data_IF_096099505557
#
_entry.id   IF_096099505557
#
_cell.length_a   1.000
_cell.length_b   1.000
_cell.length_c   1.000
_cell.angle_alpha   90.00
_cell.angle_beta   90.00
_cell.angle_gamma   90.00
#
_symmetry.space_group_name_H-M   'P 1'
#
loop_
_entity.id
_entity.type
_entity.pdbx_description
1 polymer ?
#
# COMPACT_ATOMS: atom_id res chain seq x y z
N UNK A 1 -53.33 42.53 -17.66
CA UNK A 1 -53.99 41.72 -18.84
C UNK A 1 -54.64 40.70 -19.11
N UNK A 2 -55.59 40.71 -19.53
CA UNK A 2 -56.55 39.90 -19.72
C UNK A 2 -56.06 38.58 -20.57
N UNK A 3 -55.90 37.38 -20.21
CA UNK A 3 -55.60 36.51 -21.03
C UNK A 3 -56.13 35.76 -21.89
N UNK A 4 -56.52 35.98 -23.38
CA UNK A 4 -57.85 35.33 -23.90
C UNK A 4 -56.74 33.97 -24.46
N UNK A 5 -57.60 32.73 -23.88
CA UNK A 5 -56.94 31.57 -23.92
C UNK A 5 -57.30 31.11 -25.57
N UNK A 6 -56.73 30.31 -26.19
CA UNK A 6 -56.78 30.30 -27.71
C UNK A 6 -57.77 29.07 -27.83
N UNK A 7 -58.60 29.17 -28.69
CA UNK A 7 -59.74 28.09 -28.92
C UNK A 7 -59.26 26.50 -28.98
N UNK A 8 -57.70 26.40 -29.30
CA UNK A 8 -57.33 24.87 -29.79
C UNK A 8 -56.59 24.42 -28.77
N UNK A 9 -56.46 24.83 -27.58
CA UNK A 9 -56.00 24.34 -26.19
C UNK A 9 -57.06 23.26 -25.92
N UNK A 10 -56.50 22.00 -25.24
CA UNK A 10 -58.10 21.56 -24.41
C UNK A 10 -58.19 22.00 -22.80
N UNK A 11 -59.63 22.34 -22.64
CA UNK A 11 -59.34 22.87 -21.51
C UNK A 11 -59.42 22.45 -19.90
N UNK A 12 -58.45 21.43 -20.10
CA UNK A 12 -57.83 20.78 -18.92
C UNK A 12 -56.57 21.73 -18.96
N UNK A 13 -55.82 22.39 -20.42
CA UNK A 13 -54.67 22.85 -20.54
C UNK A 13 -55.14 24.38 -19.68
N UNK A 14 -56.19 25.23 -20.75
CA UNK A 14 -56.61 26.48 -20.32
C UNK A 14 -56.79 26.77 -18.33
N UNK A 15 -57.51 25.76 -17.81
CA UNK A 15 -57.96 25.75 -16.66
C UNK A 15 -55.80 25.62 -15.61
N UNK A 16 -55.23 25.06 -15.99
CA UNK A 16 -53.93 24.65 -15.48
C UNK A 16 -53.30 26.55 -15.64
N UNK A 17 -53.56 26.72 -16.81
CA UNK A 17 -52.87 28.24 -17.22
C UNK A 17 -53.53 29.05 -16.21
N UNK A 18 -54.98 29.15 -16.37
CA UNK A 18 -55.28 29.90 -14.87
C UNK A 18 -54.83 29.76 -13.48
N UNK A 19 -54.84 28.63 -13.61
CA UNK A 19 -54.66 28.61 -12.18
C UNK A 19 -53.07 29.03 -11.68
N UNK A 20 -52.41 28.70 -12.59
CA UNK A 20 -50.95 29.50 -12.52
C UNK A 20 -50.89 30.99 -12.68
N UNK A 21 -51.37 31.40 -13.72
CA UNK A 21 -51.51 33.11 -13.27
C UNK A 21 -52.55 33.62 -12.14
N UNK A 22 -53.37 32.69 -10.95
CA UNK A 22 -53.95 33.33 -10.12
C UNK A 22 -52.83 32.83 -8.72
N UNK A 23 -51.79 31.79 -9.20
CA UNK A 23 -50.94 31.62 -7.78
C UNK A 23 -51.68 30.41 -6.84
N UNK A 24 -52.33 29.49 -7.59
CA UNK A 24 -52.74 28.88 -6.67
C UNK A 24 -52.35 27.31 -6.74
N UNK A 25 -51.63 27.29 -7.73
CA UNK A 25 -50.68 25.77 -7.61
C UNK A 25 -49.44 26.28 -6.86
N UNK A 26 -49.86 24.87 -5.78
CA UNK A 26 -48.77 24.37 -4.66
C UNK A 26 -48.83 23.19 -4.58
N UNK A 27 -46.96 22.59 -4.63
CA UNK A 27 -46.23 21.65 -4.94
C UNK A 27 -45.40 21.29 -6.20
N UNK A 28 -43.89 21.63 -5.51
CA UNK A 28 -43.03 21.90 -7.13
C UNK A 28 -43.13 20.71 -8.26
N UNK A 29 -42.97 19.37 -8.00
CA UNK A 29 -43.02 18.63 -8.86
C UNK A 29 -44.42 18.48 -9.74
N UNK A 30 -45.41 18.52 -9.24
CA UNK A 30 -46.76 18.26 -10.52
C UNK A 30 -46.79 19.71 -11.02
N UNK A 31 -46.39 20.65 -10.36
CA UNK A 31 -46.99 21.81 -11.46
C UNK A 31 -45.38 22.29 -12.38
N UNK A 32 -44.27 21.74 -12.13
CA UNK A 32 -43.28 21.57 -13.09
C UNK A 32 -43.26 20.71 -14.41
N UNK A 33 -44.48 19.59 -13.70
CA UNK A 33 -44.20 18.37 -15.00
C UNK A 33 -45.60 18.83 -15.80
N UNK A 34 -46.76 19.62 -15.43
CA UNK A 34 -48.01 20.07 -16.18
C UNK A 34 -47.25 21.13 -16.81
N UNK A 35 -46.39 22.50 -16.00
CA UNK A 35 -45.99 23.40 -16.90
C UNK A 35 -45.45 22.95 -18.10
N UNK A 36 -44.34 22.01 -18.02
CA UNK A 36 -43.43 21.61 -19.07
C UNK A 36 -44.42 20.59 -20.34
N UNK A 37 -45.33 20.28 -19.62
CA UNK A 37 -46.59 18.80 -20.65
C UNK A 37 -47.20 19.94 -21.86
N UNK A 38 -47.29 21.01 -20.87
CA UNK A 38 -48.57 22.48 -21.53
C UNK A 38 -47.06 22.99 -22.40
N UNK A 39 -45.72 22.99 -22.09
CA UNK A 39 -44.95 24.24 -23.43
C UNK A 39 -44.88 23.09 -24.31
N UNK A 40 -44.51 21.87 -24.06
CA UNK A 40 -44.53 20.39 -25.28
C UNK A 40 -45.26 20.48 -26.26
N UNK A 41 -46.34 20.96 -25.42
CA UNK A 41 -48.01 20.62 -26.43
C UNK A 41 -47.75 21.80 -27.44
N UNK A 42 -47.98 23.25 -26.60
CA UNK A 42 -47.51 24.55 -26.88
C UNK A 42 -46.31 24.85 -28.22
N UNK A 43 -45.37 23.85 -27.82
CA UNK A 43 -44.13 23.92 -28.76
C UNK A 43 -44.41 23.17 -30.70
N UNK A 44 -44.92 21.96 -30.09
CA UNK A 44 -45.71 21.32 -31.37
C UNK A 44 -46.63 22.28 -31.99
N UNK A 45 -47.49 23.44 -31.51
CA UNK A 45 -48.32 24.10 -32.24
C UNK A 45 -47.77 25.48 -32.28
N UNK A 46 -46.74 25.73 -32.00
CA UNK A 46 -45.76 27.10 -31.69
C UNK A 46 -45.98 27.84 -33.34
N UNK A 47 -45.77 26.86 -34.48
CA UNK A 47 -46.29 27.30 -35.77
C UNK A 47 -47.31 28.42 -36.31
N UNK A 48 -48.13 27.58 -35.26
CA UNK A 48 -49.55 28.64 -35.19
C UNK A 48 -50.10 29.84 -33.68
N UNK A 49 -48.70 29.56 -32.71
CA UNK A 49 -49.50 31.14 -31.97
C UNK A 49 -47.92 31.16 -31.16
N UNK A 50 -46.81 31.99 -31.54
CA UNK A 50 -45.40 32.37 -30.21
C UNK A 50 -45.54 32.73 -29.40
N UNK A 51 -46.85 33.90 -28.99
CA UNK A 51 -46.95 34.52 -27.78
C UNK A 51 -47.62 33.71 -26.51
N UNK A 52 -48.37 32.29 -27.16
CA UNK A 52 -48.69 31.59 -25.82
C UNK A 52 -47.53 30.83 -25.38
N UNK A 53 -46.50 30.55 -26.25
CA UNK A 53 -45.22 29.58 -26.00
C UNK A 53 -44.39 30.39 -25.09
N UNK A 54 -44.24 31.96 -25.67
CA UNK A 54 -43.35 32.39 -24.64
C UNK A 54 -43.99 32.97 -23.47
N UNK A 55 -45.18 33.25 -23.62
CA UNK A 55 -45.94 33.60 -21.83
C UNK A 55 -45.38 32.37 -20.94
N UNK A 56 -46.02 30.47 -21.50
CA UNK A 56 -45.44 29.67 -20.87
C UNK A 56 -43.98 29.07 -20.38
N UNK A 57 -43.27 29.69 -21.15
CA UNK A 57 -42.09 29.75 -20.77
C UNK A 57 -41.32 30.50 -20.12
N UNK A 58 -42.49 31.98 -20.00
CA UNK A 58 -41.86 32.90 -18.67
C UNK A 58 -42.54 32.45 -17.48
N UNK A 59 -43.65 31.54 -17.72
CA UNK A 59 -44.29 30.97 -16.28
C UNK A 59 -43.76 29.95 -15.64
N UNK A 60 -42.71 29.46 -16.64
CA UNK A 60 -41.49 27.99 -16.15
C UNK A 60 -40.82 28.87 -15.24
N UNK A 61 -40.23 30.42 -15.68
CA UNK A 61 -38.66 30.60 -15.38
C UNK A 61 -39.12 31.80 -14.14
N UNK A 62 -40.54 32.21 -14.05
CA UNK A 62 -40.72 32.72 -12.73
C UNK A 62 -41.16 32.15 -11.40
N UNK A 63 -41.84 30.82 -12.21
CA UNK A 63 -42.46 29.96 -11.02
C UNK A 63 -41.25 28.74 -10.51
N UNK A 64 -40.21 28.73 -11.24
CA UNK A 64 -39.78 27.27 -10.70
C UNK A 64 -37.70 28.15 -10.48
N UNK A 65 -37.52 27.12 -9.33
CA UNK A 65 -35.64 27.29 -9.15
C UNK A 65 -35.27 27.53 -10.51
N UNK A 66 -34.10 28.61 -10.33
CA UNK A 66 -33.52 29.06 -11.70
C UNK A 66 -33.01 27.77 -12.66
N UNK A 67 -32.43 26.71 -11.49
CA UNK A 67 -31.49 25.52 -12.06
C UNK A 67 -33.17 24.47 -12.99
N UNK A 68 -34.13 24.43 -12.37
CA UNK A 68 -35.15 23.38 -12.65
C UNK A 68 -35.53 24.86 -14.39
N UNK A 69 -35.84 25.80 -14.22
CA UNK A 69 -36.10 26.58 -14.73
C UNK A 69 -35.55 26.43 -16.61
N UNK A 70 -33.87 26.41 -16.16
CA UNK A 70 -33.23 26.48 -16.97
C UNK A 70 -32.92 24.57 -18.07
N UNK A 71 -33.65 23.92 -17.03
CA UNK A 71 -33.63 22.58 -17.48
C UNK A 71 -34.67 22.42 -18.20
N UNK A 72 -35.55 23.13 -18.31
CA UNK A 72 -36.65 22.96 -18.89
C UNK A 72 -36.75 24.25 -20.17
N UNK A 73 -36.11 24.96 -20.05
CA UNK A 73 -36.03 25.72 -21.28
C UNK A 73 -34.78 25.07 -22.22
N UNK A 74 -33.93 24.32 -21.69
CA UNK A 74 -33.30 23.71 -22.77
C UNK A 74 -33.90 22.55 -23.52
N UNK A 75 -34.95 21.63 -22.73
CA UNK A 75 -35.20 21.16 -23.62
C UNK A 75 -36.14 21.46 -24.75
N UNK A 76 -36.70 22.57 -24.24
CA UNK A 76 -37.68 23.47 -25.51
C UNK A 76 -36.57 23.45 -26.60
N UNK A 77 -35.86 23.99 -26.14
CA UNK A 77 -34.99 24.75 -27.26
C UNK A 77 -34.56 24.30 -28.81
N UNK A 78 -33.91 22.77 -28.50
CA UNK A 78 -33.82 21.99 -29.40
C UNK A 78 -35.13 21.82 -30.69
N UNK A 79 -36.43 22.13 -30.27
CA UNK A 79 -37.32 21.71 -30.58
C UNK A 79 -38.42 23.06 -31.28
N UNK A 80 -37.78 23.96 -31.01
CA UNK A 80 -38.01 25.42 -31.33
C UNK A 80 -37.56 26.18 -32.64
N UNK A 81 -38.07 26.43 -33.40
CA UNK A 81 -37.47 27.37 -34.90
C UNK A 81 -36.56 28.65 -34.55
N UNK A 82 -36.16 29.04 -35.48
CA UNK A 82 -35.59 30.60 -35.20
C UNK A 82 -36.87 31.30 -35.50
N UNK A 83 -36.92 32.64 -34.73
CA UNK A 83 -36.52 33.49 -33.32
C UNK A 83 -37.04 32.61 -32.20
N UNK A 84 -37.45 31.92 -32.06
CA UNK A 84 -37.46 31.66 -30.51
C UNK A 84 -36.62 30.76 -29.61
N UNK A 85 -35.79 30.28 -30.27
CA UNK A 85 -34.63 29.55 -30.07
C UNK A 85 -33.48 30.96 -29.33
N UNK A 86 -33.21 31.95 -29.98
CA UNK A 86 -32.21 33.23 -29.58
C UNK A 86 -33.17 33.29 -28.40
N UNK A 87 -34.42 33.83 -28.07
CA UNK A 87 -35.02 34.10 -27.21
C UNK A 87 -34.81 33.47 -26.03
N UNK A 88 -35.02 32.01 -26.22
CA UNK A 88 -34.49 31.09 -24.79
C UNK A 88 -33.38 30.79 -24.83
N UNK A 89 -32.57 31.06 -25.55
CA UNK A 89 -30.80 31.50 -25.36
C UNK A 89 -30.55 32.36 -24.07
N UNK A 90 -31.26 33.66 -24.36
CA UNK A 90 -31.18 34.63 -23.85
C UNK A 90 -32.27 34.65 -22.35
N UNK A 91 -32.92 33.90 -22.01
CA UNK A 91 -33.80 33.60 -21.12
C UNK A 91 -32.85 32.43 -20.21
N UNK A 92 -32.29 31.97 -20.73
CA UNK A 92 -31.43 30.39 -20.13
C UNK A 92 -29.98 31.36 -19.61
N UNK A 93 -29.98 32.50 -20.20
CA UNK A 93 -28.76 33.52 -19.80
C UNK A 93 -28.90 34.23 -18.62
N UNK A 94 -30.25 34.56 -18.79
CA UNK A 94 -31.18 35.32 -17.54
C UNK A 94 -31.20 34.35 -16.13
N UNK A 95 -31.56 33.41 -16.23
CA UNK A 95 -31.34 32.09 -15.30
C UNK A 95 -30.11 31.84 -14.33
N UNK A 96 -28.84 31.62 -15.13
CA UNK A 96 -27.54 31.54 -14.76
C UNK A 96 -27.63 33.30 -13.79
N UNK A 97 -27.79 34.10 -14.28
CA UNK A 97 -27.36 35.51 -13.70
C UNK A 97 -28.37 35.57 -11.94
N UNK A 98 -29.16 35.25 -11.91
CA UNK A 98 -30.64 34.64 -11.09
C UNK A 98 -29.92 33.98 -9.96
N UNK A 99 -29.13 32.65 -10.48
CA UNK A 99 -28.35 32.00 -9.22
C UNK A 99 -27.63 33.20 -8.72
N UNK A 100 -26.87 34.21 -9.00
CA UNK A 100 -25.85 34.83 -8.53
C UNK A 100 -26.36 35.45 -6.64
N UNK A 101 -27.59 35.21 -6.33
CA UNK A 101 -28.00 35.23 -5.27
C UNK A 101 -28.26 33.77 -4.46
N UNK A 102 -27.37 33.48 -4.91
CA UNK A 102 -27.60 31.57 -4.22
C UNK A 102 -26.46 31.87 -3.56
N UNK A 103 -26.10 30.70 -2.06
CA UNK A 103 -25.11 30.98 -1.45
C UNK A 103 -24.03 29.84 -2.22
N UNK A 104 -22.68 29.96 -2.34
CA UNK A 104 -21.92 29.56 -3.37
C UNK A 104 -21.61 28.13 -3.29
N UNK A 105 -22.67 27.42 -2.58
CA UNK A 105 -22.48 26.09 -2.30
C UNK A 105 -23.79 25.51 -3.54
N UNK A 106 -25.01 26.21 -3.28
CA UNK A 106 -26.29 26.30 -3.79
C UNK A 106 -25.65 26.52 -5.50
N UNK A 107 -24.83 27.93 -5.77
CA UNK A 107 -24.55 28.22 -6.94
C UNK A 107 -23.69 27.45 -7.51
N UNK A 108 -23.18 26.32 -7.21
CA UNK A 108 -22.00 25.19 -7.80
C UNK A 108 -22.65 24.30 -8.53
N UNK A 109 -23.85 23.91 -7.24
CA UNK A 109 -24.60 22.41 -7.20
C UNK A 109 -25.25 22.90 -8.78
N UNK A 110 -26.27 23.74 -9.17
CA UNK A 110 -27.06 24.50 -10.17
C UNK A 110 -25.93 24.57 -10.97
N UNK A 111 -25.15 25.09 -11.28
CA UNK A 111 -24.32 25.08 -12.33
C UNK A 111 -23.47 23.51 -12.82
N UNK A 112 -23.28 22.96 -11.93
CA UNK A 112 -22.75 21.54 -11.79
C UNK A 112 -24.11 20.45 -12.88
N UNK A 113 -25.22 20.63 -12.42
CA UNK A 113 -26.59 20.36 -12.77
C UNK A 113 -26.47 20.98 -14.56
N UNK A 114 -26.43 22.33 -14.50
CA UNK A 114 -26.60 22.57 -15.70
C UNK A 114 -25.63 22.43 -17.11
N UNK A 115 -24.51 22.14 -16.67
CA UNK A 115 -23.33 21.85 -16.91
C UNK A 115 -23.02 20.56 -18.19
N UNK A 116 -23.87 19.75 -17.20
CA UNK A 116 -24.60 17.87 -17.24
C UNK A 116 -25.30 17.77 -18.47
N UNK A 117 -26.16 19.06 -18.97
CA UNK A 117 -26.78 19.27 -20.09
C UNK A 117 -26.54 19.40 -21.09
N UNK A 118 -26.58 18.00 -22.10
CA UNK A 118 -25.60 18.11 -23.70
C UNK A 118 -26.00 19.11 -24.88
N UNK A 119 -26.94 19.35 -24.08
CA UNK A 119 -28.03 20.45 -25.30
C UNK A 119 -27.77 21.69 -25.82
N UNK A 120 -26.58 22.10 -24.41
CA UNK A 120 -26.40 23.85 -23.74
C UNK A 120 -25.48 23.92 -25.28
N UNK A 121 -25.56 25.38 -25.84
CA UNK A 121 -24.64 25.93 -26.72
C UNK A 121 -23.22 25.98 -25.68
N UNK A 122 -22.42 26.46 -26.79
CA UNK A 122 -21.23 26.76 -26.21
C UNK A 122 -20.71 27.81 -25.79
N UNK A 123 -21.41 29.19 -25.73
CA UNK A 123 -21.65 30.23 -25.67
C UNK A 123 -22.59 29.87 -24.08
N UNK A 124 -23.48 29.13 -23.98
CA UNK A 124 -24.07 28.62 -22.24
C UNK A 124 -23.12 27.98 -21.30
N UNK A 125 -22.41 26.97 -22.24
CA UNK A 125 -21.19 26.00 -21.36
C UNK A 125 -20.39 27.00 -20.55
N UNK A 126 -19.82 27.85 -21.52
CA UNK A 126 -18.85 28.61 -21.37
C UNK A 126 -19.08 29.37 -19.93
N UNK A 127 -20.52 30.04 -20.35
CA UNK A 127 -20.56 31.43 -19.06
C UNK A 127 -20.63 30.59 -17.93
N UNK A 128 -21.46 29.55 -17.97
CA UNK A 128 -21.84 28.60 -16.44
C UNK A 128 -20.67 27.74 -16.21
N UNK A 129 -19.28 28.02 -16.48
CA UNK A 129 -18.00 27.32 -16.44
C UNK A 129 -17.53 28.21 -16.02
N UNK A 130 -17.73 29.43 -16.03
CA UNK A 130 -17.06 30.79 -15.90
C UNK A 130 -17.47 30.67 -14.38
N UNK A 131 -18.64 30.91 -14.31
CA UNK A 131 -19.21 31.52 -12.70
C UNK A 131 -19.63 30.05 -12.08
N UNK A 132 -19.03 28.81 -12.47
CA UNK A 132 -19.17 27.54 -11.57
C UNK A 132 -17.39 27.77 -10.72
N UNK A 133 -16.33 28.16 -11.75
CA UNK A 133 -15.00 28.12 -11.28
C UNK A 133 -15.02 29.61 -10.31
N UNK A 134 -15.75 30.96 -10.23
CA UNK A 134 -16.21 31.74 -9.62
C UNK A 134 -16.59 31.28 -7.81
N UNK A 135 -17.76 30.48 -8.16
CA UNK A 135 -18.38 29.91 -6.88
C UNK A 135 -17.48 28.85 -6.09
N UNK A 136 -16.53 28.41 -6.91
CA UNK A 136 -15.69 27.31 -6.43
C UNK A 136 -14.38 27.90 -5.79
N UNK A 137 -14.27 29.42 -6.48
CA UNK A 137 -13.20 30.53 -5.74
C UNK A 137 -13.52 31.21 -4.17
N UNK A 138 -15.12 31.21 -4.22
CA UNK A 138 -15.72 31.56 -2.98
C UNK A 138 -15.55 30.34 -1.82
N UNK A 139 -15.35 29.35 -1.90
CA UNK A 139 -15.25 28.56 -1.05
C UNK A 139 -14.00 28.25 -0.13
N UNK A 140 -14.43 27.56 0.93
CA UNK A 140 -12.95 27.26 1.95
C UNK A 140 -11.46 26.51 1.38
N UNK A 141 -10.93 26.79 1.13
CA UNK A 141 -9.42 26.21 0.31
C UNK A 141 -10.00 24.30 0.57
N UNK A 142 -10.18 23.86 1.70
CA UNK A 142 -10.34 22.22 1.57
C UNK A 142 -11.05 21.56 0.88
N UNK A 143 -12.23 22.71 0.72
CA UNK A 143 -13.26 22.86 -0.37
C UNK A 143 -12.96 22.60 -1.93
N UNK A 144 -11.89 23.41 -2.34
CA UNK A 144 -11.98 23.66 -3.94
C UNK A 144 -11.44 22.41 -4.60
N UNK A 145 -10.82 21.95 -3.82
CA UNK A 145 -10.04 20.31 -4.63
C UNK A 145 -11.51 19.72 -5.13
N UNK A 146 -11.99 19.50 -4.15
CA UNK A 146 -13.32 18.29 -4.46
C UNK A 146 -14.46 19.30 -5.39
N UNK A 147 -14.76 20.31 -4.68
CA UNK A 147 -15.59 21.25 -6.13
C UNK A 147 -14.88 21.47 -7.26
N UNK A 148 -13.65 21.27 -7.41
CA UNK A 148 -13.18 21.28 -8.99
C UNK A 148 -12.41 19.63 -9.26
N UNK A 149 -12.77 18.47 -9.11
CA UNK A 149 -13.23 17.19 -9.34
C UNK A 149 -14.40 17.05 -9.28
N UNK A 150 -15.34 17.54 -8.81
CA UNK A 150 -16.71 17.70 -9.34
C UNK A 150 -17.15 18.45 -10.56
N UNK A 151 -16.41 19.39 -10.65
CA UNK A 151 -16.87 20.43 -11.78
C UNK A 151 -16.32 20.03 -13.37
N UNK A 152 -15.48 18.71 -13.04
CA UNK A 152 -14.35 18.04 -14.13
C UNK A 152 -15.72 17.45 -14.35
N UNK A 153 -15.61 16.10 -13.89
CA UNK A 153 -16.86 15.20 -14.03
C UNK A 153 -17.89 15.83 -14.56
N UNK A 154 -18.82 16.79 -13.77
CA UNK A 154 -19.74 17.61 -14.71
C UNK A 154 -19.70 17.69 -16.29
N UNK A 155 -18.18 18.28 -16.43
CA UNK A 155 -18.31 18.74 -18.20
C UNK A 155 -17.59 17.36 -18.81
N UNK A 156 -17.36 16.36 -17.90
CA UNK A 156 -16.52 14.81 -19.01
C UNK A 156 -16.89 15.16 -20.34
N UNK A 157 -18.42 15.39 -20.71
CA UNK A 157 -18.86 15.42 -22.45
C UNK A 157 -18.41 16.49 -23.42
N UNK A 158 -17.13 17.79 -22.50
CA UNK A 158 -16.81 18.63 -23.36
C UNK A 158 -15.39 18.49 -22.42
N UNK A 159 -14.38 17.95 -23.32
CA UNK A 159 -12.81 17.61 -23.41
C UNK A 159 -12.69 18.85 -23.15
N UNK A 160 -12.29 19.93 -23.80
CA UNK A 160 -12.05 21.11 -23.12
C UNK A 160 -12.09 22.13 -21.72
N UNK A 161 -13.52 21.96 -21.16
CA UNK A 161 -13.83 22.55 -20.59
C UNK A 161 -13.48 21.24 -19.37
N UNK A 162 -13.52 20.02 -19.37
CA UNK A 162 -12.85 18.93 -18.39
C UNK A 162 -11.60 19.57 -18.31
N UNK A 163 -10.69 19.22 -19.43
CA UNK A 163 -9.23 19.99 -19.24
C UNK A 163 -9.17 21.32 -18.15
N UNK A 164 -9.80 22.03 -18.63
CA UNK A 164 -9.76 23.59 -18.14
C UNK A 164 -9.84 23.16 -15.99
N UNK A 165 -10.96 22.72 -15.94
CA UNK A 165 -11.54 22.31 -14.39
C UNK A 165 -10.53 21.59 -14.39
N UNK A 166 -9.76 20.00 -14.60
CA UNK A 166 -8.45 19.63 -14.35
C UNK A 166 -7.26 20.28 -13.59
N UNK A 167 -7.10 21.26 -14.99
CA UNK A 167 -5.88 22.35 -14.50
C UNK A 167 -6.60 23.62 -13.18
N UNK A 168 -7.88 23.75 -12.89
CA UNK A 168 -7.57 24.41 -11.81
C UNK A 168 -7.87 23.54 -10.18
N UNK A 169 -8.82 22.14 -10.92
CA UNK A 169 -8.31 21.24 -9.72
C UNK A 169 -6.46 21.00 -9.08
N UNK A 170 -5.89 21.33 -10.12
CA UNK A 170 -4.55 20.87 -9.59
C UNK A 170 -4.22 22.34 -8.76
N UNK A 171 -4.35 23.29 -9.11
CA UNK A 171 -4.66 24.60 -8.76
C UNK A 171 -4.78 24.62 -6.95
N UNK A 172 -6.01 24.23 -7.10
CA UNK A 172 -6.96 23.82 -5.98
C UNK A 172 -5.61 22.61 -4.93
N UNK A 173 -5.20 21.69 -5.45
CA UNK A 173 -4.30 21.08 -4.68
C UNK A 173 -3.69 21.33 -3.55
N UNK A 174 -2.72 22.65 -4.20
CA UNK A 174 -2.04 23.35 -3.27
C UNK A 174 -2.45 23.97 -2.33
N UNK A 175 -3.56 24.05 -2.08
CA UNK A 175 -4.32 24.40 -0.84
C UNK A 175 -4.63 23.54 0.30
N UNK A 176 -4.86 22.51 -0.05
CA UNK A 176 -5.01 21.31 0.72
C UNK A 176 -4.15 21.26 1.97
N UNK A 177 -4.24 20.72 2.75
CA UNK A 177 -3.16 20.09 3.83
C UNK A 177 -2.26 19.08 3.77
N UNK A 178 -1.06 18.61 3.71
CA UNK A 178 0.01 17.96 2.96
C UNK A 178 -0.76 16.58 2.88
N UNK A 179 -1.48 16.23 4.60
CA UNK A 179 -2.14 14.50 4.11
C UNK A 179 -3.06 14.32 3.36
N UNK A 180 -3.96 15.64 3.11
CA UNK A 180 -4.84 15.16 1.86
C UNK A 180 -4.53 15.42 0.85
N UNK A 181 -3.34 15.93 0.48
CA UNK A 181 -2.61 16.56 -0.94
C UNK A 181 -2.08 15.03 -1.58
N UNK A 182 -2.27 14.04 -0.78
CA UNK A 182 -1.45 12.35 -1.57
C UNK A 182 -2.37 11.82 -1.94
N UNK A 183 -3.61 11.72 -1.16
CA UNK A 183 -4.31 10.91 -2.10
C UNK A 183 -5.43 11.46 -3.02
N UNK A 184 -5.18 13.13 -2.89
CA UNK A 184 -6.13 13.81 -3.68
C UNK A 184 -5.06 14.33 -5.30
N UNK A 185 -3.99 14.16 -4.98
CA UNK A 185 -3.18 13.98 -6.17
C UNK A 185 -2.87 12.49 -6.49
N UNK A 186 -2.75 11.66 -6.43
CA UNK A 186 -2.77 10.28 -6.96
C UNK A 186 -4.58 10.11 -7.69
N UNK A 187 -5.84 10.88 -7.14
CA UNK A 187 -6.76 11.16 -7.77
C UNK A 187 -6.70 12.08 -8.72
N UNK A 188 -6.17 12.55 -8.79
CA UNK A 188 -6.06 13.84 -9.98
C UNK A 188 -5.33 13.06 -10.95
N UNK A 189 -4.40 13.05 -10.69
CA UNK A 189 -3.30 11.80 -11.83
C UNK A 189 -3.92 10.80 -12.44
N UNK A 190 -5.02 10.03 -12.21
CA UNK A 190 -6.17 8.99 -13.08
C UNK A 190 -7.09 9.38 -13.54
N UNK A 191 -6.98 10.84 -13.97
CA UNK A 191 -7.90 11.47 -14.21
C UNK A 191 -7.03 11.99 -15.93
N UNK A 192 -5.74 11.82 -15.78
CA UNK A 192 -5.09 12.39 -16.83
C UNK A 192 -4.01 11.02 -17.42
N UNK A 193 -4.12 11.08 -18.84
CA UNK A 193 -3.66 9.78 -19.69
C UNK A 193 -2.29 9.38 -19.01
N UNK A 194 -1.89 8.04 -19.23
CA UNK A 194 -0.60 7.79 -18.91
C UNK A 194 0.95 8.72 -19.34
N UNK A 195 0.76 9.42 -20.21
CA UNK A 195 1.74 9.96 -20.74
C UNK A 195 1.46 11.57 -20.57
N UNK A 196 0.44 11.80 -19.96
CA UNK A 196 0.24 13.23 -19.63
C UNK A 196 0.70 14.47 -18.47
N UNK A 197 1.71 15.23 -19.05
CA UNK A 197 1.93 15.91 -18.75
C UNK A 197 2.23 16.65 -17.17
N UNK A 198 0.45 16.69 -16.97
CA UNK A 198 -0.17 16.86 -16.09
C UNK A 198 0.23 15.88 -14.60
N UNK A 199 -0.52 14.58 -15.32
CA UNK A 199 -0.31 13.41 -14.75
C UNK A 199 0.89 13.24 -13.81
N UNK A 200 2.43 13.66 -14.57
CA UNK A 200 3.54 13.91 -13.99
C UNK A 200 3.44 14.45 -12.89
N UNK A 201 3.07 15.74 -13.01
CA UNK A 201 2.79 17.12 -11.83
C UNK A 201 2.18 16.32 -10.70
N UNK A 202 0.80 16.30 -10.66
CA UNK A 202 0.26 15.88 -10.21
C UNK A 202 0.81 14.71 -9.29
N UNK A 203 1.52 13.26 -9.47
CA UNK A 203 2.27 12.56 -8.97
C UNK A 203 3.58 12.65 -8.28
N UNK A 204 3.54 14.24 -8.76
CA UNK A 204 5.52 14.61 -8.32
C UNK A 204 4.57 15.44 -6.91
N UNK A 205 3.37 16.39 -6.87
CA UNK A 205 3.17 17.30 -5.86
C UNK A 205 2.78 16.20 -4.61
N UNK A 206 2.01 15.05 -5.16
CA UNK A 206 1.05 13.86 -4.00
C UNK A 206 2.51 13.44 -3.44
N UNK A 207 3.17 12.92 -4.18
CA UNK A 207 4.77 12.35 -3.68
C UNK A 207 5.63 13.52 -2.49
N UNK A 208 5.80 14.78 -3.13
CA UNK A 208 6.58 15.46 -2.42
C UNK A 208 5.20 16.33 -1.00
N UNK A 209 4.39 16.03 -0.87
CA UNK A 209 3.54 16.41 0.05
C UNK A 209 3.79 15.36 1.21
N UNK A 210 4.04 13.78 1.14
CA UNK A 210 4.49 13.00 2.35
C UNK A 210 5.80 13.63 3.00
N UNK A 211 6.58 14.11 2.56
CA UNK A 211 7.75 14.81 2.90
C UNK A 211 7.29 15.64 4.01
N UNK A 212 6.53 16.49 3.76
CA UNK A 212 5.88 17.27 5.16
C UNK A 212 4.66 16.84 6.11
N UNK A 213 4.40 15.63 5.81
CA UNK A 213 3.48 15.12 6.76
C UNK A 213 4.32 14.34 8.13
N UNK A 214 3.26 14.25 9.21
CA UNK A 214 3.76 13.84 10.63
C UNK A 214 4.55 12.14 10.65
N UNK A 215 5.72 12.01 10.97
CA UNK A 215 6.34 10.91 10.82
C UNK A 215 5.67 9.67 11.00
N UNK A 216 4.31 9.78 11.52
CA UNK A 216 3.94 8.44 11.85
C UNK A 216 3.20 8.05 10.60
N UNK A 217 2.58 9.13 9.80
CA UNK A 217 2.08 8.93 8.05
C UNK A 217 2.78 8.36 7.57
N UNK A 218 4.39 9.16 7.53
CA UNK A 218 5.03 8.91 6.15
C UNK A 218 5.06 7.57 5.27
N UNK A 219 5.32 6.71 6.29
CA UNK A 219 5.20 5.47 5.99
C UNK A 219 3.97 5.00 4.60
N UNK A 220 3.08 5.09 5.96
CA UNK A 220 1.40 4.79 4.96
C UNK A 220 1.17 5.35 3.81
N UNK A 221 1.90 6.84 3.99
CA UNK A 221 1.24 7.80 2.36
C UNK A 221 2.47 7.27 1.74
N UNK A 222 3.31 6.74 1.94
CA UNK A 222 4.45 5.99 0.74
C UNK A 222 4.40 4.78 0.24
N UNK A 223 3.49 4.12 1.05
CA UNK A 223 3.10 2.43 0.31
C UNK A 223 1.78 2.74 -0.22
N UNK A 224 0.68 3.86 0.35
CA UNK A 224 -0.57 4.22 -1.02
C UNK A 224 -0.17 4.61 -2.12
N UNK A 225 1.14 5.51 -2.62
CA UNK A 225 1.71 5.40 -3.62
C UNK A 225 2.44 4.09 -4.46
N UNK A 226 2.78 3.74 -3.60
CA UNK A 226 3.16 1.87 -4.08
C UNK A 226 2.10 1.17 -5.02
N UNK A 227 0.99 1.13 -3.94
CA UNK A 227 -0.58 0.46 -4.71
C UNK A 227 -1.04 1.45 -5.54
N UNK A 228 -1.14 2.45 -5.51
CA UNK A 228 -2.13 3.40 -6.34
C UNK A 228 -1.05 3.84 -7.39
N UNK A 229 -0.22 4.06 -7.82
CA UNK A 229 0.53 4.80 -9.11
C UNK A 229 0.69 3.45 -9.82
N UNK A 230 0.42 3.73 -10.65
CA UNK A 230 0.36 2.80 -12.50
C UNK A 230 1.61 3.52 -12.81
N UNK A 231 2.30 4.00 -12.36
CA UNK A 231 3.70 5.23 -12.63
C UNK A 231 4.86 4.38 -12.14
N UNK A 232 5.62 3.65 -12.67
CA UNK A 232 6.63 2.54 -12.25
C UNK A 232 7.86 3.82 -11.75
N UNK A 233 8.51 4.85 -12.12
CA UNK A 233 9.23 5.80 -11.73
C UNK A 233 8.90 6.11 -10.21
N UNK A 234 7.67 6.52 -10.06
CA UNK A 234 6.67 6.94 -8.94
C UNK A 234 6.91 5.73 -8.07
N UNK A 235 6.49 4.57 -8.28
CA UNK A 235 6.11 3.24 -7.36
C UNK A 235 7.58 2.93 -7.27
N UNK A 236 8.90 3.04 -7.76
CA UNK A 236 9.99 2.84 -7.37
C UNK A 236 10.41 3.86 -5.91
N UNK A 237 10.46 5.45 -6.56
CA UNK A 237 10.45 6.34 -5.52
C UNK A 237 9.93 6.47 -4.26
N UNK A 238 8.45 6.21 -4.25
CA UNK A 238 7.81 5.65 -3.20
C UNK A 238 8.28 4.23 -2.35
N UNK A 239 8.40 2.71 -3.01
CA UNK A 239 9.33 1.86 -2.59
C UNK A 239 10.57 2.78 -1.73
N UNK A 240 11.65 3.48 -2.20
CA UNK A 240 12.48 3.83 -1.91
C UNK A 240 12.32 5.00 -0.68
N UNK A 241 11.17 5.61 -0.11
CA UNK A 241 11.17 6.56 0.72
C UNK A 241 10.36 5.73 1.54
N UNK A 242 9.43 4.85 1.67
CA UNK A 242 8.98 4.04 2.31
C UNK A 242 9.64 3.37 3.11
N UNK A 243 11.18 2.51 2.87
CA UNK A 243 12.30 2.34 3.16
C UNK A 243 12.85 3.31 4.00
N UNK A 244 13.48 4.68 3.25
CA UNK A 244 13.74 5.38 4.49
C UNK A 244 12.84 6.13 5.73
N UNK A 245 12.15 6.23 5.79
CA UNK A 245 10.75 6.31 6.83
C UNK A 245 10.68 5.28 7.48
N UNK A 246 10.84 3.92 7.16
CA UNK A 246 10.67 2.64 8.05
C UNK A 246 10.63 2.80 9.61
N UNK A 247 11.96 3.53 9.62
CA UNK A 247 12.07 3.79 11.23
C UNK A 247 11.32 4.44 12.06
N UNK A 248 10.30 5.19 11.44
CA UNK A 248 9.33 5.98 11.69
C UNK A 248 7.80 5.31 12.23
N UNK A 249 7.92 3.99 11.99
CA UNK A 249 6.75 2.92 12.41
C UNK A 249 6.99 2.39 13.54
N UNK A 250 6.20 1.92 14.20
CA UNK A 250 6.20 1.22 15.50
C UNK A 250 6.67 0.22 15.75
N UNK A 251 7.82 0.04 16.71
CA UNK A 251 8.76 -1.33 16.74
C UNK A 251 8.00 -2.58 16.50
N UNK A 252 6.67 -2.65 16.59
CA UNK A 252 6.01 -3.77 16.59
C UNK A 252 5.48 -3.79 15.18
N UNK A 253 5.36 -3.30 14.47
CA UNK A 253 4.68 -2.87 13.30
C UNK A 253 5.59 -3.13 11.83
N UNK A 254 6.68 -2.68 11.94
CA UNK A 254 8.42 -2.66 11.60
C UNK A 254 8.32 -4.03 10.51
N UNK A 255 8.06 -5.36 11.24
CA UNK A 255 7.76 -6.56 10.37
C UNK A 255 7.61 -6.50 9.21
N UNK A 256 5.85 -6.50 9.48
CA UNK A 256 4.99 -6.31 8.53
C UNK A 256 5.43 -5.05 7.86
N UNK A 257 5.89 -4.05 7.77
CA UNK A 257 6.20 -2.90 6.54
C UNK A 257 7.16 -3.40 5.89
N UNK A 258 8.19 -4.11 6.50
CA UNK A 258 9.33 -5.04 5.72
C UNK A 258 9.04 -5.74 4.95
N UNK A 259 7.73 -6.25 5.43
CA UNK A 259 7.15 -7.51 4.40
C UNK A 259 6.47 -6.87 3.25
N UNK A 260 5.72 -5.74 3.14
CA UNK A 260 4.62 -5.35 2.03
C UNK A 260 6.22 -4.39 1.41
N UNK A 261 7.34 -3.85 2.02
CA UNK A 261 8.02 -3.19 0.96
C UNK A 261 8.85 -4.49 0.07
N UNK A 262 9.20 -5.49 0.38
CA UNK A 262 9.56 -6.75 0.02
C UNK A 262 9.34 -7.42 -1.15
N UNK A 263 7.52 -7.85 -0.21
CA UNK A 263 6.96 -8.01 -1.31
C UNK A 263 6.17 -7.06 -3.48
N UNK A 264 6.72 -6.29 -3.02
CA UNK A 264 5.77 -5.12 -4.06
C UNK A 264 7.64 -4.86 -4.85
N UNK A 265 8.62 -5.48 -4.29
CA UNK A 265 10.07 -5.49 -4.68
C UNK A 265 10.42 -6.78 -5.56
N UNK A 266 10.06 -7.96 -5.00
CA UNK A 266 10.42 -9.23 -5.21
C UNK A 266 9.83 -9.77 -6.74
N UNK A 267 9.37 -8.90 -7.55
CA UNK A 267 8.74 -9.28 -8.80
C UNK A 267 9.11 -7.86 -9.38
N UNK A 268 9.65 -6.93 -9.13
CA UNK A 268 9.85 -5.56 -9.54
C UNK A 268 10.92 -4.86 -9.98
N UNK A 269 12.42 -4.85 -11.08
CA UNK A 269 13.26 -4.60 -10.73
C UNK A 269 14.31 -4.96 -9.74
N UNK A 270 14.95 -5.78 -10.51
CA UNK A 270 16.58 -6.37 -9.62
C UNK A 270 17.31 -5.12 -8.63
N UNK A 271 17.49 -4.26 -9.48
CA UNK A 271 18.35 -2.96 -8.94
C UNK A 271 18.09 -2.60 -7.98
N UNK A 272 16.16 -2.01 -7.98
CA UNK A 272 15.73 -1.59 -6.66
C UNK A 272 15.75 -2.35 -5.83
N UNK A 273 15.10 -3.98 -5.89
CA UNK A 273 15.52 -4.77 -4.85
C UNK A 273 16.43 -4.62 -4.20
N UNK A 274 17.64 -4.66 -4.82
CA UNK A 274 18.95 -4.90 -4.41
C UNK A 274 19.53 -3.63 -3.29
N UNK A 275 18.77 -1.73 -4.09
CA UNK A 275 19.17 -1.23 -2.60
C UNK A 275 18.12 -0.70 -1.81
N UNK A 276 16.59 -1.23 -1.79
CA UNK A 276 15.77 -1.75 -0.71
C UNK A 276 16.67 -2.55 0.39
N UNK A 277 17.11 -3.46 -0.50
CA UNK A 277 17.39 -4.57 0.33
C UNK A 277 19.16 -4.50 0.80
N UNK A 278 19.72 -3.86 0.40
CA UNK A 278 21.04 -3.85 1.09
C UNK A 278 20.25 -2.45 2.65
N UNK A 279 19.70 -1.64 2.43
CA UNK A 279 19.40 -0.75 3.52
C UNK A 279 18.36 -1.36 4.77
N UNK A 280 17.96 -2.71 4.21
CA UNK A 280 17.06 -3.60 5.03
C UNK A 280 17.92 -4.13 5.83
N UNK A 281 18.98 -4.92 5.37
CA UNK A 281 19.84 -5.34 6.46
C UNK A 281 20.14 -4.91 7.64
N UNK A 282 20.53 -3.59 7.45
CA UNK A 282 20.69 -2.97 9.15
C UNK A 282 19.50 -2.77 9.89
N UNK A 283 18.44 -2.91 10.01
CA UNK A 283 17.13 -2.78 10.24
C UNK A 283 16.43 -4.48 10.50
N UNK A 284 16.74 -5.44 9.70
CA UNK A 284 16.58 -6.63 9.63
C UNK A 284 17.35 -7.29 11.49
N UNK A 285 18.45 -6.65 11.79
CA UNK A 285 19.16 -7.05 12.64
C UNK A 285 18.63 -6.72 13.97
N UNK A 286 18.34 -5.06 14.02
CA UNK A 286 17.45 -4.67 14.95
C UNK A 286 15.96 -5.68 15.20
N UNK A 287 15.18 -6.12 14.17
CA UNK A 287 14.16 -6.99 14.44
C UNK A 287 14.26 -7.99 15.13
N UNK A 288 15.53 -8.70 14.32
CA UNK A 288 15.73 -9.84 15.27
C UNK A 288 16.29 -9.94 16.95
N UNK A 289 16.90 -8.43 17.07
CA UNK A 289 17.51 -8.07 18.81
C UNK A 289 16.00 -7.84 19.37
N UNK A 290 15.02 -7.66 18.90
CA UNK A 290 13.73 -7.09 18.95
C UNK A 290 13.19 -8.29 19.14
N UNK A 291 12.97 -9.36 18.38
CA UNK A 291 12.04 -10.62 18.64
C UNK A 291 12.62 -11.33 19.84
N UNK A 292 14.33 -11.34 19.70
CA UNK A 292 15.15 -11.80 20.90
C UNK A 292 14.94 -11.34 22.44
N UNK A 293 14.43 -10.22 22.04
CA UNK A 293 14.13 -8.92 23.60
C UNK A 293 12.73 -9.49 23.98
N UNK A 294 11.62 -9.57 23.00
CA UNK A 294 10.49 -9.99 23.48
C UNK A 294 10.43 -11.20 23.92
N UNK A 295 10.45 -12.31 23.02
CA UNK A 295 10.61 -13.64 23.40
C UNK A 295 11.38 -13.59 25.13
N UNK A 296 12.57 -13.21 25.13
CA UNK A 296 13.12 -13.01 26.39
C UNK A 296 12.19 -12.81 27.75
N UNK A 297 11.62 -11.70 26.76
CA UNK A 297 11.06 -10.99 28.16
C UNK A 297 9.32 -12.27 28.48
N UNK A 298 8.89 -12.64 27.26
CA UNK A 298 7.71 -13.52 27.34
C UNK A 298 8.21 -14.99 28.29
N UNK A 299 9.70 -15.57 28.04
CA UNK A 299 9.66 -16.17 28.35
C UNK A 299 10.22 -16.16 29.94
N UNK A 300 10.91 -15.02 30.50
CA UNK A 300 10.58 -14.75 31.78
C UNK A 300 9.75 -14.45 32.61
N UNK A 301 8.62 -14.30 31.77
CA UNK A 301 7.41 -14.32 32.41
C UNK A 301 6.61 -15.54 32.75
N UNK A 302 6.93 -16.92 31.45
CA UNK A 302 6.57 -17.91 31.76
C UNK A 302 7.34 -18.70 32.90
N UNK A 303 8.39 -18.33 32.65
CA UNK A 303 10.01 -18.81 34.20
C UNK A 303 8.92 -18.77 35.55
N UNK A 304 8.66 -16.90 35.18
CA UNK A 304 7.98 -16.54 36.18
C UNK A 304 7.08 -16.95 37.17
N UNK A 305 6.18 -17.50 36.19
CA UNK A 305 4.48 -18.20 36.09
C UNK A 305 4.24 -19.80 36.52
N UNK A 306 5.45 -20.39 36.15
CA UNK A 306 5.42 -21.55 36.18
C UNK A 306 6.79 -22.05 37.61
N UNK A 307 6.11 -22.76 38.39
CA UNK A 307 7.19 -23.35 39.38
C UNK A 307 8.35 -24.06 39.31
N UNK A 308 7.28 -25.25 38.38
CA UNK A 308 8.52 -26.21 37.97
C UNK A 308 9.93 -25.94 37.14
N UNK A 309 9.38 -24.91 36.59
CA UNK A 309 10.99 -24.27 35.65
C UNK A 309 11.51 -23.16 36.21
N UNK A 310 10.87 -22.81 37.60
CA UNK A 310 11.90 -21.71 38.21
C UNK A 310 12.64 -22.90 39.50
N UNK A 311 12.50 -24.32 39.43
CA UNK A 311 13.11 -24.98 40.21
C UNK A 311 14.24 -25.67 39.61
N UNK A 312 13.93 -26.00 38.17
CA UNK A 312 14.99 -27.38 37.36
C UNK A 312 15.29 -26.10 36.16
N UNK A 313 16.97 -26.08 36.59
CA UNK A 313 17.50 -25.04 35.70
C UNK A 313 17.70 -25.58 34.11
N UNK A 314 18.00 -27.13 34.07
CA UNK A 314 17.98 -28.03 32.47
C UNK A 314 16.81 -28.17 32.05
N UNK A 315 15.94 -27.74 32.37
CA UNK A 315 13.89 -27.92 31.79
C UNK A 315 13.98 -26.24 31.44
N UNK A 316 14.45 -25.69 32.33
CA UNK A 316 14.89 -24.29 31.83
C UNK A 316 14.93 -23.92 30.72
N UNK A 317 16.28 -24.58 30.48
CA UNK A 317 17.36 -24.09 29.16
C UNK A 317 16.99 -25.34 28.38
N UNK A 318 16.25 -26.23 28.56
CA UNK A 318 15.50 -26.94 27.45
C UNK A 318 14.44 -26.72 26.69
N UNK A 319 13.40 -25.51 27.33
CA UNK A 319 12.33 -25.31 27.14
C UNK A 319 12.22 -24.01 26.52
N UNK A 320 13.50 -23.22 27.10
CA UNK A 320 14.25 -21.89 26.35
C UNK A 320 14.69 -22.18 24.99
N UNK A 321 15.32 -23.09 24.77
CA UNK A 321 16.04 -23.84 23.58
C UNK A 321 14.80 -23.54 22.62
N UNK A 322 14.20 -24.77 22.98
CA UNK A 322 13.53 -25.56 22.27
C UNK A 322 12.26 -24.42 21.31
N UNK A 323 12.04 -23.07 22.64
CA UNK A 323 11.02 -22.07 21.81
C UNK A 323 12.00 -21.32 21.09
N UNK A 324 13.22 -21.26 21.37
CA UNK A 324 14.33 -20.18 20.23
C UNK A 324 13.83 -21.24 19.03
N UNK A 325 14.19 -22.30 18.97
CA UNK A 325 14.22 -23.36 17.91
C UNK A 325 13.34 -23.17 17.01
N UNK A 326 12.11 -23.44 17.69
CA UNK A 326 10.95 -23.30 17.00
C UNK A 326 10.94 -22.07 16.15
N UNK A 327 10.85 -21.04 16.82
CA UNK A 327 10.74 -19.37 16.44
C UNK A 327 11.71 -19.42 15.36
N UNK A 328 12.91 -19.61 15.63
CA UNK A 328 14.27 -19.40 14.76
C UNK A 328 13.84 -20.15 13.13
N UNK A 329 13.49 -21.72 13.27
CA UNK A 329 13.55 -22.29 12.08
C UNK A 329 12.91 -21.86 10.96
N UNK A 330 11.41 -21.32 11.60
CA UNK A 330 10.87 -20.44 10.40
C UNK A 330 11.49 -19.29 9.70
N UNK A 331 11.63 -18.30 10.66
CA UNK A 331 12.27 -17.20 10.08
C UNK A 331 13.73 -17.24 9.53
N UNK A 332 14.21 -17.99 9.89
CA UNK A 332 15.87 -18.57 9.19
C UNK A 332 16.42 -19.20 8.39
N UNK A 333 14.90 -19.87 7.88
CA UNK A 333 15.08 -20.79 6.75
C UNK A 333 14.88 -19.97 5.41
N UNK A 334 14.03 -18.88 5.63
CA UNK A 334 14.25 -17.65 4.43
C UNK A 334 15.23 -17.05 4.61
N UNK A 335 15.87 -16.67 5.95
CA UNK A 335 17.49 -16.31 6.07
C UNK A 335 18.65 -16.55 5.28
N UNK A 336 18.86 -18.34 5.29
CA UNK A 336 20.11 -18.91 4.45
C UNK A 336 20.01 -18.52 2.73
N UNK A 337 18.73 -18.43 2.59
CA UNK A 337 18.50 -18.36 0.90
C UNK A 337 18.48 -16.48 0.88
N UNK A 338 17.89 -15.85 1.75
CA UNK A 338 18.57 -14.13 1.49
C UNK A 338 20.01 -14.18 1.80
N UNK A 339 20.40 -14.54 2.73
CA UNK A 339 22.29 -14.18 2.10
C UNK A 339 22.67 -15.19 1.55
N UNK A 340 22.52 -15.59 0.72
CA UNK A 340 22.73 -16.23 -0.46
C UNK A 340 22.51 -15.32 -1.40
N UNK A 341 21.44 -14.82 -1.44
CA UNK A 341 20.88 -13.38 -2.36
C UNK A 341 21.84 -11.93 -2.03
N UNK A 342 22.01 -11.75 -0.53
CA UNK A 342 22.93 -10.59 -0.45
C UNK A 342 24.06 -10.86 -1.19
N UNK A 343 25.31 -12.31 -1.10
CA UNK A 343 26.37 -12.45 -1.45
C UNK A 343 26.28 -12.52 -3.15
N UNK A 344 24.76 -12.69 -3.26
CA UNK A 344 24.81 -12.78 -5.48
C UNK A 344 25.06 -11.08 -5.42
N UNK A 345 24.31 -10.22 -4.54
CA UNK A 345 23.99 -8.87 -5.04
C UNK A 345 24.97 -7.59 -4.98
N UNK A 346 25.46 -8.02 -3.56
CA UNK A 346 25.97 -6.91 -2.89
C UNK A 346 27.07 -6.66 -4.07
N UNK A 347 26.97 -4.87 -4.22
CA UNK A 347 27.53 -3.75 -5.33
C UNK A 347 28.61 -3.09 -4.67
N UNK A 348 29.04 -2.99 -3.33
CA UNK A 348 29.99 -2.34 -2.76
C UNK A 348 30.59 -3.61 -1.79
N UNK A 349 31.44 -3.45 -1.35
CA UNK A 349 32.24 -4.09 0.03
C UNK A 349 31.71 -3.86 1.50
N UNK A 350 31.61 -3.04 1.83
CA UNK A 350 30.53 -2.72 3.19
C UNK A 350 29.35 -3.50 3.27
N UNK A 351 28.60 -3.51 2.00
CA UNK A 351 27.55 -4.42 1.64
C UNK A 351 27.37 -5.73 1.97
N UNK A 352 28.75 -6.50 1.50
CA UNK A 352 29.23 -7.31 1.45
C UNK A 352 29.70 -8.28 2.37
N UNK A 353 30.15 -7.28 3.15
CA UNK A 353 30.85 -7.54 4.83
C UNK A 353 30.16 -7.80 5.69
N UNK A 354 28.69 -6.44 5.77
CA UNK A 354 28.12 -6.82 6.24
C UNK A 354 26.79 -7.74 6.32
N UNK A 355 26.57 -8.42 5.13
CA UNK A 355 25.85 -9.77 4.72
C UNK A 355 26.88 -11.23 5.54
N UNK A 356 28.13 -10.83 4.97
CA UNK A 356 29.03 -11.99 5.45
C UNK A 356 29.20 -11.87 7.02
N UNK A 357 29.29 -10.73 8.04
CA UNK A 357 28.66 -10.91 9.57
C UNK A 357 27.95 -11.30 9.80
N UNK A 358 26.92 -10.88 9.14
CA UNK A 358 25.11 -11.30 9.51
C UNK A 358 24.67 -13.19 9.42
N UNK A 359 26.08 -13.54 7.66
CA UNK A 359 25.66 -15.02 7.93
C UNK A 359 26.92 -15.60 8.74
N UNK A 360 27.67 -15.08 9.36
CA UNK A 360 28.53 -16.14 10.15
C UNK A 360 27.79 -15.64 11.84
N UNK A 361 27.57 -14.72 12.24
CA UNK A 361 26.11 -14.28 13.21
C UNK A 361 25.03 -15.70 13.70
N UNK A 362 25.00 -16.07 12.50
CA UNK A 362 23.58 -16.91 12.76
C UNK A 362 23.86 -18.62 11.82
N UNK A 363 24.81 -18.63 11.80
CA UNK A 363 25.71 -20.04 11.15
C UNK A 363 25.09 -21.12 12.71
N UNK A 364 26.00 -20.68 13.66
CA UNK A 364 25.63 -21.39 15.31
C UNK A 364 24.05 -21.63 15.33
N UNK A 365 23.15 -20.92 14.51
CA UNK A 365 21.27 -21.24 14.52
C UNK A 365 21.33 -22.49 13.58
N UNK A 366 22.26 -22.74 12.64
CA UNK A 366 21.83 -23.83 11.56
C UNK A 366 21.57 -25.48 11.94
N UNK A 367 21.06 -26.56 11.67
CA UNK A 367 21.28 -27.44 12.28
C UNK A 367 22.21 -27.90 12.63
N UNK A 368 22.64 -28.57 13.77
CA UNK A 368 23.73 -28.84 14.32
C UNK A 368 24.33 -30.15 13.53
N UNK A 369 24.10 -30.64 12.99
CA UNK A 369 24.34 -31.65 11.96
C UNK A 369 24.72 -31.33 10.90
N UNK A 370 24.21 -30.23 10.09
CA UNK A 370 24.68 -29.50 8.58
C UNK A 370 25.48 -28.12 9.41
N UNK A 371 25.95 -27.94 10.43
CA UNK A 371 26.17 -26.85 10.97
C UNK A 371 28.01 -26.83 10.08
N UNK A 372 28.72 -28.06 10.31
CA UNK A 372 30.10 -28.10 9.43
C UNK A 372 30.22 -27.81 8.14
N UNK A 373 29.29 -28.68 7.45
CA UNK A 373 28.90 -28.15 6.02
C UNK A 373 28.38 -26.97 5.35
N UNK A 374 27.84 -26.16 6.28
CA UNK A 374 27.63 -24.81 5.97
C UNK A 374 28.38 -24.34 6.18
N UNK A 375 29.56 -24.00 7.44
CA UNK A 375 30.35 -22.96 8.03
C UNK A 375 31.81 -23.73 6.72
N UNK A 376 31.99 -24.79 6.15
CA UNK A 376 33.07 -24.99 5.00
C UNK A 376 32.90 -24.31 3.90
N UNK A 377 31.24 -24.77 3.32
CA UNK A 377 30.93 -24.05 2.20
C UNK A 377 30.68 -22.44 2.44
N UNK A 378 30.77 -21.48 3.32
CA UNK A 378 30.99 -20.18 3.31
C UNK A 378 32.55 -19.80 3.84
N UNK A 379 33.61 -20.44 3.86
CA UNK A 379 34.51 -20.44 3.95
C UNK A 379 35.30 -19.53 3.08
N UNK A 380 35.01 -19.89 1.66
CA UNK A 380 35.77 -19.18 0.87
C UNK A 380 35.07 -17.87 0.61
N UNK A 381 34.21 -17.53 0.97
CA UNK A 381 33.39 -16.29 1.00
C UNK A 381 33.65 -15.50 1.77
N UNK A 382 33.71 -16.13 3.23
CA UNK A 382 34.49 -14.78 4.04
C UNK A 382 36.44 -14.91 4.17
N UNK A 383 36.68 -15.59 2.98
CA UNK A 383 38.60 -15.32 2.54
C UNK A 383 38.55 -13.85 2.40
N UNK A 384 39.41 -13.71 3.36
CA UNK A 384 39.78 -11.99 3.28
C UNK A 384 39.20 -11.14 4.46
N UNK A 385 38.86 -11.75 5.51
CA UNK A 385 38.08 -11.16 6.30
C UNK A 385 38.64 -11.88 7.42
N UNK A 386 39.41 -11.43 8.35
CA UNK A 386 40.72 -12.50 9.39
C UNK A 386 39.50 -12.95 10.73
N UNK A 387 38.54 -12.18 10.79
CA UNK A 387 38.09 -12.03 12.40
C UNK A 387 36.69 -13.30 11.77
N UNK A 388 36.09 -13.03 10.37
CA UNK A 388 35.30 -13.79 10.24
C UNK A 388 35.57 -15.47 10.09
N UNK A 389 36.42 -15.48 9.27
CA UNK A 389 37.11 -16.46 8.77
C UNK A 389 37.70 -17.62 10.50
N UNK A 390 38.19 -16.75 11.17
CA UNK A 390 38.36 -17.51 12.60
C UNK A 390 36.74 -17.91 13.10
N UNK A 391 35.62 -16.79 13.16
CA UNK A 391 34.78 -17.52 13.81
C UNK A 391 34.10 -18.34 13.02
N UNK A 392 34.32 -18.42 11.47
CA UNK A 392 33.55 -19.42 10.57
C UNK A 392 34.14 -20.69 10.42
N UNK A 393 35.48 -21.15 10.80
CA UNK A 393 36.49 -22.47 11.14
C UNK A 393 36.12 -22.90 12.88
N UNK A 394 35.99 -21.94 14.02
CA UNK A 394 35.60 -22.16 14.71
C UNK A 394 34.32 -22.75 15.15
N UNK A 395 32.94 -22.28 14.78
CA UNK A 395 31.90 -23.36 14.26
C UNK A 395 31.79 -24.61 13.27
N UNK A 396 33.16 -24.70 12.46
CA UNK A 396 32.95 -25.90 11.99
C UNK A 396 33.56 -26.62 12.97
N UNK A 397 34.90 -26.26 13.65
CA UNK A 397 35.44 -27.22 14.80
C UNK A 397 34.18 -28.14 15.88
N UNK A 398 32.95 -27.15 16.33
CA UNK A 398 31.92 -27.52 16.98
C UNK A 398 31.11 -28.12 16.10
N UNK A 399 31.19 -28.23 14.65
CA UNK A 399 30.32 -29.16 14.01
C UNK A 399 30.64 -30.15 14.00
N UNK A 400 31.98 -30.54 13.39
CA UNK A 400 32.54 -31.78 13.65
C UNK A 400 32.19 -32.62 14.75
N UNK A 401 32.01 -31.99 16.27
CA UNK A 401 31.40 -32.44 17.43
C UNK A 401 30.18 -33.60 17.18
N UNK A 402 29.20 -33.22 16.01
CA UNK A 402 28.07 -34.06 16.10
C UNK A 402 28.03 -35.37 14.53
N UNK A 403 29.08 -35.68 14.60
CA UNK A 403 29.56 -36.40 13.52
C UNK A 403 30.11 -37.94 14.17
N UNK A 404 30.01 -38.71 13.43
CA UNK A 404 30.36 -39.91 13.91
C UNK A 404 31.84 -39.96 14.27
N UNK A 405 32.00 -41.17 15.53
CA UNK A 405 33.45 -40.64 15.84
C UNK A 405 34.97 -41.19 14.69
N UNK A 406 34.54 -41.70 13.61
CA UNK A 406 35.07 -42.48 12.80
C UNK A 406 35.52 -41.15 11.93
N UNK A 407 34.82 -40.50 11.54
CA UNK A 407 34.56 -39.31 10.30
C UNK A 407 35.19 -38.03 11.03
N UNK A 408 35.08 -37.77 12.71
CA UNK A 408 35.65 -36.45 13.10
C UNK A 408 37.16 -36.16 12.76
N UNK A 409 38.13 -37.46 12.93
CA UNK A 409 39.60 -37.27 12.60
C UNK A 409 39.97 -36.35 11.30
N UNK A 410 39.05 -37.18 10.30
CA UNK A 410 38.86 -36.14 8.71
C UNK A 410 38.92 -35.40 8.55
N UNK A 411 37.47 -34.73 9.23
CA UNK A 411 36.84 -32.93 9.01
C UNK A 411 37.62 -32.34 9.95
N UNK A 412 38.25 -32.83 11.18
CA UNK A 412 39.42 -31.79 12.15
C UNK A 412 40.61 -31.94 11.22
N UNK A 413 41.33 -32.74 10.41
CA UNK A 413 42.08 -32.46 9.40
C UNK A 413 41.70 -31.37 8.47
N UNK A 414 40.55 -31.65 7.78
CA UNK A 414 40.28 -30.80 6.38
C UNK A 414 40.34 -29.46 7.29
N UNK A 415 39.80 -29.25 8.40
CA UNK A 415 39.83 -27.66 8.93
C UNK A 415 40.80 -27.12 9.29
N UNK A 416 42.68 -28.14 9.34
CA UNK A 416 43.49 -27.68 9.79
C UNK A 416 43.93 -27.23 8.34
N UNK A 417 43.54 -27.78 7.07
CA UNK A 417 44.14 -27.70 5.75
C UNK A 417 44.01 -26.65 5.56
N UNK A 418 42.67 -26.14 5.70
CA UNK A 418 41.79 -25.00 5.35
C UNK A 418 42.79 -23.70 5.78
N UNK A 419 43.05 -23.40 6.93
CA UNK A 419 43.30 -22.26 7.54
C UNK A 419 44.91 -22.57 8.34
N UNK A 420 45.90 -23.49 7.28
CA UNK A 420 47.40 -23.83 7.93
C UNK A 420 47.97 -22.66 9.03
N UNK A 421 47.96 -21.89 8.62
CA UNK A 421 48.37 -20.30 9.60
C UNK A 421 47.67 -19.64 10.58
N UNK A 422 46.46 -20.82 11.23
CA UNK A 422 45.57 -20.01 12.49
C UNK A 422 46.31 -20.96 13.62
N UNK A 423 47.19 -20.69 14.18
CA UNK A 423 47.74 -21.58 15.31
C UNK A 423 46.82 -21.79 16.52
N UNK A 424 45.93 -21.09 16.29
CA UNK A 424 44.49 -21.71 17.50
C UNK A 424 43.50 -22.08 17.21
N UNK A 425 43.04 -22.11 15.77
CA UNK A 425 42.28 -22.99 15.37
C UNK A 425 43.19 -24.90 15.29
N UNK A 426 44.28 -24.96 14.57
CA UNK A 426 44.80 -25.98 14.82
C UNK A 426 45.24 -26.61 15.81
N UNK A 427 45.52 -25.87 16.86
CA UNK A 427 45.50 -26.57 18.77
C UNK A 427 44.50 -27.04 18.63
N UNK A 428 43.62 -26.23 18.94
CA UNK A 428 41.51 -26.62 18.94
C UNK A 428 41.54 -27.65 18.63
N UNK A 429 41.73 -28.25 17.21
CA UNK A 429 41.02 -29.72 16.12
C UNK A 429 42.30 -30.56 16.95
N UNK A 430 43.48 -30.10 16.83
CA UNK A 430 44.45 -31.43 17.76
C UNK A 430 43.97 -31.89 18.92
N UNK A 431 43.57 -30.87 19.80
CA UNK A 431 43.17 -30.89 20.97
C UNK A 431 42.02 -32.39 21.14
N UNK A 432 41.00 -31.80 19.82
CA UNK A 432 39.71 -32.51 19.94
C UNK A 432 40.27 -33.93 18.83
N UNK A 433 41.23 -33.87 18.21
CA UNK A 433 41.86 -35.11 17.14
C UNK A 433 42.13 -36.37 18.70
N UNK A 434 43.00 -35.70 19.81
CA UNK A 434 43.40 -36.69 20.65
C UNK A 434 42.13 -37.08 21.71
N UNK A 435 41.26 -36.15 21.81
CA UNK A 435 40.12 -36.84 22.71
C UNK A 435 39.41 -37.51 21.81
N UNK A 436 39.02 -37.82 20.57
CA UNK A 436 38.52 -38.77 19.57
C UNK A 436 39.14 -40.17 19.38
N UNK A 437 40.55 -39.73 19.78
CA UNK A 437 41.92 -40.93 19.61
C UNK A 437 41.65 -41.66 20.50
N UNK A 438 41.61 -40.90 21.74
CA UNK A 438 41.47 -41.50 23.44
C UNK A 438 40.11 -42.32 23.06
N UNK A 439 38.79 -42.20 22.76
CA UNK A 439 37.14 -42.24 22.21
C UNK A 439 37.31 -43.75 21.59
N UNK A 440 38.16 -43.96 21.04
CA UNK A 440 38.23 -44.95 19.87
C UNK A 440 39.18 -46.24 20.60
N UNK A 441 39.83 -45.69 21.62
CA UNK A 441 40.70 -46.74 22.21
C UNK A 441 39.58 -47.74 22.81
N UNK A 442 39.50 -48.98 22.80
CA UNK A 442 39.27 -50.19 23.74
C UNK A 442 39.31 -50.08 24.61
N UNK A 443 37.96 -49.65 26.22
CA UNK A 443 38.24 -49.66 27.04
C UNK A 443 39.01 -50.66 28.18
N UNK A 444 39.97 -49.79 28.87
CA UNK A 444 41.23 -50.73 29.68
C UNK A 444 40.69 -51.88 30.27
N UNK A 445 39.27 -51.74 30.90
CA UNK A 445 38.74 -52.70 31.40
C UNK A 445 37.96 -54.16 30.24
N UNK A 446 38.22 -54.14 29.35
CA UNK A 446 37.68 -55.10 28.24
C UNK A 446 37.91 -56.35 28.47
N UNK A 447 37.75 -57.04 29.28
CA UNK A 447 38.05 -58.33 29.16
C UNK A 447 37.82 -59.04 27.88
N UNK A 448 39.08 -59.99 27.77
CA UNK A 448 39.28 -60.69 26.54
C UNK A 448 38.15 -61.62 26.34
N UNK A 449 37.79 -61.21 25.54
CA UNK A 449 36.07 -62.58 25.04
C UNK A 449 36.74 -64.10 24.97
N UNK A 450 38.17 -64.52 25.38
CA UNK A 450 38.59 -65.84 25.61
C UNK A 450 38.52 -65.36 27.05
N UNK A 451 38.50 -64.84 27.62
CA UNK A 451 38.75 -64.88 29.44
C UNK A 451 37.17 -64.91 29.91
N UNK A 452 35.94 -63.96 29.14
CA UNK A 452 34.90 -63.88 29.35
C UNK A 452 33.76 -65.14 29.13
N UNK A 453 34.36 -65.95 28.06
CA UNK A 453 33.81 -67.57 27.85
C UNK A 453 34.54 -68.45 28.84
N UNK A 454 35.65 -68.35 29.29
CA UNK A 454 36.14 -69.13 30.29
C UNK A 454 35.36 -69.03 31.36
N UNK A 455 35.05 -68.13 32.03
CA UNK A 455 34.71 -67.56 33.16
C UNK A 455 32.71 -68.23 32.86
N UNK A 456 32.13 -67.60 31.69
CA UNK A 456 31.46 -68.18 31.63
C UNK A 456 30.72 -69.52 31.71
N UNK A 457 31.71 -70.66 30.87
CA UNK A 457 31.65 -72.04 31.46
C UNK A 457 32.21 -72.29 32.78
N UNK A 458 32.81 -71.83 33.37
CA UNK A 458 32.98 -72.09 35.16
C UNK A 458 31.83 -72.15 35.66
N UNK A 459 30.82 -71.89 35.02
CA UNK A 459 29.52 -71.17 35.94
C UNK A 459 28.90 -72.44 36.75
N UNK A 460 28.70 -73.02 37.80
CA UNK A 460 27.74 -74.03 37.73
C UNK A 460 26.24 -74.34 37.53
N UNK A 461 26.50 -74.86 36.35
CA UNK A 461 24.52 -75.80 35.51
C UNK A 461 23.40 -74.92 36.76
N UNK A 462 22.82 -74.29 36.40
CA UNK A 462 21.10 -74.35 37.41
C UNK A 462 20.89 -75.98 37.69
N UNK A 463 20.81 -76.28 38.97
CA UNK A 463 19.96 -77.37 38.92
C UNK A 463 18.83 -77.32 38.85
N UNK A 464 18.16 -78.05 37.75
CA UNK A 464 17.36 -78.07 37.67
C UNK A 464 15.72 -78.17 39.34
N UNK A 465 14.67 -77.35 38.55
CA UNK A 465 13.53 -77.47 39.84
C UNK A 465 13.42 -78.85 39.75
N UNK A 466 13.02 -79.27 41.10
CA UNK A 466 12.32 -80.23 41.62
C UNK A 466 11.27 -80.00 41.41
N UNK A 467 10.09 -81.23 41.16
CA UNK A 467 8.50 -80.73 40.69
C UNK A 467 8.39 -80.25 42.27
#
# INVERSE_FOLDING_TARGET
MSFEVSPGLSQTLQDVYKRAAEGTLTGNAAVSDLLFALVKESVNESIRNPEMTQTAIKLIIDKLPPEEAYHKTMMIRPLSGYPLREWLTQKALDTIDACTDMSANDRLKAFQDMLKEQEASAKLKSKIYKEAIQAIGELPNHKMFKASMDLAEACEGDSELNKKALIFARSALLKLPYKEVTAAGLDLARKFERNDPMREIALKRSFAAIKYMPESHRFNAAMQHVYESDNEKFKERALMYAHQVIGTVPLKDRAEAFYEIYTEIKDKSRPLAIKCFALSLHNVCHLHDWFRHQMAKGLAKTISETPELQANEELRDKTFKTALDSCVVGVLKETVSFVRDVLEYATTDEQRELGLRYAVLHLPDADPKKLFSEAISLYPVVAGYPDMEDDVLRLAVKGVGFYPLEKRIENYKDIIMLAPESDGIARACNEEIAKTKKALEPPEDAMDIEEFVKRMAALPKPQAPTL
#
